data_IF_327425213112
#
_entry.id   IF_327425213112
#
_cell.length_a   1.000
_cell.length_b   1.000
_cell.length_c   1.000
_cell.angle_alpha   90.00
_cell.angle_beta   90.00
_cell.angle_gamma   90.00
#
_symmetry.space_group_name_H-M   'P 1'
#
loop_
_entity.id
_entity.type
_entity.pdbx_description
1 polymer ?
#
# COMPACT_ATOMS: atom_id res chain seq x y z
N UNK A 1 27.47 15.48 8.17
CA UNK A 1 25.98 14.94 8.74
C UNK A 1 25.02 15.02 7.65
N UNK A 2 24.90 16.51 7.16
CA UNK A 2 24.07 16.81 6.65
C UNK A 2 23.93 16.58 5.28
N UNK A 3 25.55 16.52 4.59
CA UNK A 3 25.45 16.30 3.38
C UNK A 3 25.42 14.75 2.85
N UNK A 4 25.35 13.81 3.96
CA UNK A 4 25.27 12.63 3.68
C UNK A 4 23.94 12.38 3.62
N UNK A 5 23.38 12.86 4.41
CA UNK A 5 21.17 12.53 4.47
C UNK A 5 21.03 13.16 2.92
N UNK A 6 21.37 14.10 2.50
CA UNK A 6 21.38 15.05 0.57
C UNK A 6 21.77 14.14 0.28
N UNK A 7 22.67 13.52 -0.18
CA UNK A 7 23.42 12.26 -0.87
C UNK A 7 22.04 11.19 -1.11
N UNK A 8 21.75 10.55 0.13
CA UNK A 8 21.14 9.69 0.64
C UNK A 8 19.26 9.89 -0.39
N UNK A 9 18.84 10.68 0.38
CA UNK A 9 17.67 11.41 -0.85
C UNK A 9 17.76 11.67 -1.77
N UNK A 10 19.23 11.77 -2.52
CA UNK A 10 18.96 12.07 -3.83
C UNK A 10 19.36 10.57 -4.45
N UNK A 11 20.03 9.40 -3.94
CA UNK A 11 19.80 8.88 -4.43
C UNK A 11 18.66 7.40 -4.69
N UNK A 12 17.75 8.30 -3.41
CA UNK A 12 16.62 7.78 -3.30
C UNK A 12 15.71 8.01 -4.17
N UNK A 13 15.33 9.25 -4.57
CA UNK A 13 14.77 9.86 -5.25
C UNK A 13 15.13 9.57 -6.99
N UNK A 14 16.29 8.87 -7.17
CA UNK A 14 16.63 8.84 -8.37
C UNK A 14 16.14 7.72 -8.78
N UNK A 15 16.62 6.71 -7.76
CA UNK A 15 16.06 5.68 -7.71
C UNK A 15 14.00 5.46 -7.84
N UNK A 16 13.38 6.47 -7.32
CA UNK A 16 12.11 6.50 -7.38
C UNK A 16 11.85 6.91 -8.71
N UNK A 17 12.46 7.83 -9.38
CA UNK A 17 12.48 8.44 -10.38
C UNK A 17 12.75 7.97 -11.61
N UNK A 18 13.62 7.02 -11.47
CA UNK A 18 14.22 5.89 -12.68
C UNK A 18 13.00 4.72 -12.59
N UNK A 19 12.16 4.53 -11.46
CA UNK A 19 11.16 3.28 -11.17
C UNK A 19 9.87 3.36 -11.87
N UNK A 20 9.91 5.03 -11.81
CA UNK A 20 8.39 5.40 -12.37
C UNK A 20 8.64 5.51 -13.63
N UNK A 21 9.26 6.87 -14.18
CA UNK A 21 9.62 7.27 -15.35
C UNK A 21 9.85 6.01 -16.48
N UNK A 22 10.09 4.66 -16.29
CA UNK A 22 10.53 3.49 -16.83
C UNK A 22 9.36 2.72 -16.59
N UNK A 23 8.69 2.22 -15.74
CA UNK A 23 8.31 1.17 -14.93
C UNK A 23 6.62 1.55 -15.41
N UNK A 24 5.94 2.87 -15.16
CA UNK A 24 5.00 3.21 -15.38
C UNK A 24 4.44 3.07 -17.18
N UNK A 25 4.68 3.38 -18.00
CA UNK A 25 4.80 3.15 -19.29
C UNK A 25 4.38 2.00 -19.66
N UNK A 26 5.47 1.22 -19.21
CA UNK A 26 5.41 -0.31 -19.39
C UNK A 26 4.33 -0.68 -18.41
N UNK A 27 4.29 -0.49 -17.43
CA UNK A 27 2.57 -0.83 -16.70
C UNK A 27 1.64 -0.58 -17.93
N UNK A 28 1.31 0.66 -18.15
CA UNK A 28 0.26 0.82 -18.84
C UNK A 28 0.18 0.60 -20.31
N UNK A 29 1.53 0.05 -20.84
CA UNK A 29 1.30 -0.50 -22.24
C UNK A 29 0.67 -1.74 -22.20
N UNK A 30 1.16 -2.84 -20.56
CA UNK A 30 0.61 -4.07 -20.45
C UNK A 30 -0.58 -3.95 -20.77
N UNK A 31 -0.74 -2.99 -19.66
CA UNK A 31 -2.84 -2.86 -18.99
C UNK A 31 -3.43 -2.85 -20.03
N UNK A 32 -2.58 -1.91 -21.00
CA UNK A 32 -3.68 -1.65 -22.73
C UNK A 32 -3.79 -2.78 -23.51
N UNK A 33 -2.67 -3.11 -23.53
CA UNK A 33 -2.23 -3.95 -24.64
C UNK A 33 -2.27 -5.41 -24.47
N UNK A 34 -2.22 -6.25 -23.50
CA UNK A 34 -2.74 -7.19 -23.31
C UNK A 34 -3.83 -7.76 -21.96
N UNK A 35 -3.87 -7.20 -21.13
CA UNK A 35 -4.96 -7.29 -20.30
C UNK A 35 -6.08 -6.59 -21.09
N UNK A 36 -6.61 -5.19 -21.02
CA UNK A 36 -7.83 -5.30 -21.96
C UNK A 36 -8.00 -5.88 -23.12
N UNK A 37 -6.86 -5.96 -24.22
CA UNK A 37 -7.00 -7.13 -25.10
C UNK A 37 -7.33 -8.59 -24.75
N UNK A 38 -6.61 -9.12 -23.35
CA UNK A 38 -7.49 -10.25 -23.35
C UNK A 38 -8.84 -10.19 -22.99
N UNK A 39 -9.04 -9.07 -22.18
CA UNK A 39 -10.02 -8.90 -21.89
C UNK A 39 -11.51 -8.68 -22.55
N UNK A 40 -10.86 -8.23 -24.02
CA UNK A 40 -12.37 -8.14 -25.10
C UNK A 40 -12.38 -8.96 -25.75
N UNK A 41 -11.27 -10.04 -25.81
CA UNK A 41 -11.41 -11.54 -26.66
C UNK A 41 -12.41 -12.02 -25.79
N UNK A 42 -11.84 -12.16 -24.54
CA UNK A 42 -12.92 -13.18 -23.70
C UNK A 42 -14.17 -12.75 -23.36
N UNK A 43 -14.46 -11.58 -23.55
CA UNK A 43 -16.09 -10.93 -23.24
C UNK A 43 -16.62 -10.96 -24.71
N UNK A 44 -15.52 -11.38 -26.12
CA UNK A 44 -16.17 -11.85 -27.31
C UNK A 44 -16.76 -12.97 -27.22
N UNK A 45 -15.21 -14.12 -27.25
CA UNK A 45 -15.74 -15.10 -26.67
C UNK A 45 -16.57 -15.62 -25.64
N UNK A 46 -16.96 -15.35 -24.91
CA UNK A 46 -18.35 -15.45 -23.95
C UNK A 46 -19.27 -14.67 -23.96
N UNK A 47 -20.09 -14.01 -25.64
CA UNK A 47 -20.80 -13.64 -25.45
C UNK A 47 -22.24 -14.38 -25.46
N UNK A 48 -22.74 -15.58 -25.06
CA UNK A 48 -22.89 -16.65 -24.96
C UNK A 48 -23.22 -17.11 -23.85
N UNK A 49 -22.05 -16.72 -23.07
CA UNK A 49 -22.20 -17.40 -21.59
C UNK A 49 -22.92 -16.65 -20.48
N UNK A 50 -23.55 -17.05 -19.64
CA UNK A 50 -24.01 -16.40 -18.53
C UNK A 50 -23.14 -14.98 -17.85
N UNK A 51 -24.21 -13.90 -17.29
CA UNK A 51 -23.18 -12.57 -17.27
C UNK A 51 -22.14 -12.85 -15.62
N UNK A 52 -23.01 -13.54 -14.68
CA UNK A 52 -21.83 -13.87 -14.10
C UNK A 52 -20.32 -14.69 -14.20
N UNK A 53 -20.31 -15.72 -15.60
CA UNK A 53 -19.47 -16.81 -15.43
C UNK A 53 -18.49 -15.77 -16.58
N UNK A 54 -19.11 -14.37 -17.15
CA UNK A 54 -18.20 -13.70 -18.14
C UNK A 54 -17.78 -13.04 -17.05
N UNK A 55 -18.23 -12.12 -16.25
CA UNK A 55 -17.96 -11.41 -14.81
C UNK A 55 -16.41 -11.72 -14.19
N UNK A 56 -16.85 -13.08 -14.32
CA UNK A 56 -16.11 -13.87 -12.52
C UNK A 56 -14.58 -13.73 -13.88
N UNK A 57 -14.26 -14.35 -15.34
CA UNK A 57 -13.59 -14.96 -16.07
C UNK A 57 -12.85 -13.47 -16.42
N UNK A 58 -13.17 -12.13 -16.93
CA UNK A 58 -13.25 -11.23 -17.35
C UNK A 58 -12.82 -10.17 -15.89
N UNK A 59 -13.53 -9.91 -14.69
CA UNK A 59 -12.96 -8.59 -13.82
C UNK A 59 -12.49 -9.56 -12.70
N UNK A 60 -12.64 -10.54 -12.71
CA UNK A 60 -12.25 -11.77 -11.53
C UNK A 60 -11.07 -12.13 -11.80
N UNK A 61 -11.10 -13.01 -12.75
CA UNK A 61 -9.44 -13.80 -13.08
C UNK A 61 -8.90 -12.97 -13.86
N UNK A 62 -9.01 -12.13 -15.18
CA UNK A 62 -8.32 -11.30 -16.02
C UNK A 62 -7.26 -9.98 -15.38
N UNK A 63 -8.70 -9.69 -14.97
CA UNK A 63 -8.57 -8.39 -13.96
C UNK A 63 -7.20 -8.29 -12.98
N UNK A 64 -7.79 -9.37 -11.84
CA UNK A 64 -7.19 -10.19 -10.92
C UNK A 64 -5.49 -10.31 -10.83
N UNK A 65 -5.10 -11.68 -12.65
CA UNK A 65 -3.63 -12.15 -12.88
C UNK A 65 -3.34 -10.41 -13.62
N UNK A 66 -4.08 -9.91 -14.22
CA UNK A 66 -3.80 -8.45 -14.86
C UNK A 66 -2.77 -7.14 -13.69
N UNK A 67 -3.52 -7.26 -12.47
CA UNK A 67 -3.20 -6.34 -11.29
C UNK A 67 -1.56 -6.83 -11.07
N UNK A 68 -1.93 -8.41 -10.83
CA UNK A 68 -0.08 -9.04 -10.97
C UNK A 68 0.51 -8.52 -11.87
N UNK A 69 0.46 -9.14 -13.03
CA UNK A 69 1.03 -8.64 -14.01
C UNK A 69 1.91 -7.48 -14.07
N UNK A 70 1.29 -5.89 -14.47
CA UNK A 70 1.27 -4.76 -14.43
C UNK A 70 2.24 -4.64 -12.97
N UNK A 71 1.88 -5.26 -12.20
CA UNK A 71 2.99 -4.87 -11.34
C UNK A 71 4.68 -5.54 -11.44
N UNK A 72 4.45 -6.03 -11.53
CA UNK A 72 6.04 -7.11 -12.08
C UNK A 72 7.09 -6.05 -12.82
N UNK A 73 7.30 -5.28 -13.63
CA UNK A 73 8.14 -4.30 -14.27
C UNK A 73 8.43 -3.58 -13.35
N UNK A 74 7.76 -2.45 -12.46
CA UNK A 74 7.90 -1.38 -11.41
C UNK A 74 8.58 -2.42 -10.70
N UNK A 75 8.48 -3.69 -10.08
CA UNK A 75 9.40 -4.49 -9.09
C UNK A 75 10.33 -5.21 -9.44
N UNK A 76 10.39 -5.23 -10.71
CA UNK A 76 11.83 -5.59 -11.49
C UNK A 76 12.97 -4.24 -11.71
N UNK A 77 12.45 -3.17 -11.94
CA UNK A 77 13.43 -1.76 -11.97
C UNK A 77 14.01 -1.68 -10.40
N UNK A 78 12.52 -1.46 -9.59
CA UNK A 78 12.89 -1.41 -8.26
C UNK A 78 13.83 -2.25 -7.92
N UNK A 79 13.76 -3.78 -7.80
CA UNK A 79 14.57 -4.52 -7.14
C UNK A 79 15.69 -4.70 -7.61
N UNK A 80 16.03 -4.04 -8.60
CA UNK A 80 17.48 -4.13 -9.83
C UNK A 80 18.09 -2.95 -8.85
N UNK A 81 17.47 -1.61 -8.87
CA UNK A 81 18.32 -0.50 -8.39
C UNK A 81 18.87 -0.48 -6.98
N UNK A 82 17.44 -1.73 -6.31
CA UNK A 82 17.91 -1.84 -4.64
C UNK A 82 19.20 -3.23 -4.54
N UNK A 83 19.22 -3.96 -5.81
CA UNK A 83 20.32 -4.59 -5.99
C UNK A 83 21.68 -4.02 -6.01
N UNK A 84 21.62 -3.11 -6.96
CA UNK A 84 22.78 -2.25 -6.84
C UNK A 84 23.08 -1.42 -5.79
N UNK A 85 22.52 -0.85 -5.04
CA UNK A 85 22.75 -0.04 -3.86
C UNK A 85 23.06 -1.22 -2.63
N UNK A 86 22.65 -2.42 -2.44
CA UNK A 86 23.07 -3.78 -1.88
C UNK A 86 24.27 -3.82 -1.74
N UNK A 87 24.92 -4.77 -3.11
CA UNK A 87 25.88 -5.12 -3.77
C UNK A 87 27.22 -3.99 -3.68
N UNK A 88 27.23 -2.53 -3.67
CA UNK A 88 27.82 -1.30 -3.75
C UNK A 88 28.16 -1.30 -2.34
N UNK A 89 27.54 -2.07 -0.97
CA UNK A 89 27.18 -1.49 0.20
C UNK A 89 27.24 0.12 0.55
N UNK A 90 26.58 0.56 0.08
CA UNK A 90 25.49 1.68 0.25
C UNK A 90 24.69 1.64 1.72
N UNK A 91 23.82 0.46 1.54
CA UNK A 91 22.96 0.04 2.53
C UNK A 91 23.82 0.21 4.49
N UNK A 92 24.73 -0.12 4.38
CA UNK A 92 25.35 -0.44 5.34
C UNK A 92 25.52 1.04 5.88
N UNK A 93 25.98 2.69 5.16
CA UNK A 93 26.45 3.44 5.74
C UNK A 93 24.78 4.08 5.85
N UNK A 94 24.17 3.82 4.80
CA UNK A 94 22.40 4.33 5.27
C UNK A 94 22.02 4.40 6.17
N UNK A 95 22.42 3.10 6.79
CA UNK A 95 21.77 2.47 8.27
C UNK A 95 22.50 2.86 9.17
N UNK A 96 23.97 3.63 9.10
CA UNK A 96 24.50 4.17 9.93
C UNK A 96 24.65 5.47 10.13
N UNK A 97 23.81 6.34 9.16
CA UNK A 97 23.61 7.64 9.48
C UNK A 97 22.20 7.58 9.83
N UNK A 98 21.25 6.73 9.44
CA UNK A 98 20.28 6.95 10.10
C UNK A 98 19.80 6.37 11.54
N UNK A 99 20.47 5.53 11.91
CA UNK A 99 20.76 4.98 13.07
C UNK A 99 20.25 5.63 14.68
N UNK A 100 21.10 7.33 14.83
CA UNK A 100 20.04 7.93 15.49
C UNK A 100 18.36 8.50 15.56
N UNK A 101 17.92 8.44 14.08
CA UNK A 101 16.28 8.66 13.92
C UNK A 101 16.04 7.01 14.46
N UNK A 102 16.40 6.41 13.99
CA UNK A 102 15.65 5.27 14.42
C UNK A 102 15.73 4.54 15.94
N UNK A 103 16.87 4.74 16.20
CA UNK A 103 17.22 4.95 17.95
C UNK A 103 15.62 5.63 18.88
N UNK A 104 15.29 6.67 17.99
CA UNK A 104 14.02 6.95 19.02
C UNK A 104 13.19 6.28 18.97
N UNK A 105 12.65 5.51 17.56
CA UNK A 105 11.73 4.73 17.26
C UNK A 105 11.86 3.31 18.43
N UNK A 106 13.16 2.96 19.01
CA UNK A 106 13.26 1.84 19.35
C UNK A 106 13.81 0.72 17.96
N UNK A 107 13.86 1.09 17.25
CA UNK A 107 14.52 0.81 15.87
C UNK A 107 15.74 0.54 15.89
N UNK A 108 16.56 -0.39 15.12
CA UNK A 108 17.54 -0.49 14.42
C UNK A 108 18.33 0.66 13.11
N UNK A 109 19.24 1.12 13.12
CA UNK A 109 19.34 1.77 11.90
C UNK A 109 19.32 0.60 10.35
N UNK A 110 19.35 -0.64 10.53
CA UNK A 110 19.32 -1.53 9.70
C UNK A 110 17.77 -1.44 8.91
N UNK A 111 16.61 -0.92 10.26
CA UNK A 111 15.41 -1.22 9.97
C UNK A 111 14.89 0.09 8.90
N UNK A 112 15.85 0.79 8.85
CA UNK A 112 15.60 2.01 7.91
C UNK A 112 15.38 1.96 6.21
N UNK A 113 16.01 1.15 5.83
CA UNK A 113 16.01 0.76 4.54
C UNK A 113 14.62 0.20 4.00
N UNK A 114 14.67 -1.00 4.54
CA UNK A 114 12.68 -1.20 4.47
C UNK A 114 11.91 -0.81 5.09
N UNK A 115 12.10 0.41 6.14
CA UNK A 115 11.06 1.41 6.36
C UNK A 115 10.70 2.29 4.71
N UNK A 116 12.01 2.66 4.19
CA UNK A 116 11.79 3.50 2.86
C UNK A 116 11.81 3.07 1.84
N UNK A 117 11.59 1.74 1.86
CA UNK A 117 11.58 0.87 0.89
C UNK A 117 9.51 0.91 0.27
N UNK A 118 9.05 1.11 1.83
CA UNK A 118 7.65 1.15 1.84
C UNK A 118 6.82 1.47 1.38
N UNK A 119 7.49 3.01 0.84
CA UNK A 119 7.06 4.49 0.65
C UNK A 119 6.61 3.80 -1.07
N UNK A 120 7.80 2.94 -1.42
CA UNK A 120 7.40 1.85 -3.24
C UNK A 120 5.88 0.90 -2.50
N UNK A 121 6.30 -0.03 -2.51
CA UNK A 121 5.51 -1.50 -1.92
C UNK A 121 5.97 -1.80 -0.83
N UNK A 122 4.79 -2.10 -0.20
CA UNK A 122 4.86 -2.96 1.15
C UNK A 122 5.47 -4.28 1.56
N UNK A 123 4.87 -4.57 0.22
CA UNK A 123 5.21 -6.39 0.04
C UNK A 123 7.14 -6.73 -0.15
N UNK A 124 8.02 -5.71 -1.05
CA UNK A 124 9.03 -6.35 -1.19
C UNK A 124 10.06 -5.42 0.19
N UNK A 125 9.48 -4.67 0.90
CA UNK A 125 9.75 -3.77 1.91
C UNK A 125 9.77 -4.73 2.90
N UNK A 126 8.67 -5.47 2.93
CA UNK A 126 8.51 -6.49 4.19
C UNK A 126 9.40 -7.80 3.98
N UNK A 127 9.57 -8.36 2.83
CA UNK A 127 10.34 -9.18 2.24
C UNK A 127 12.20 -8.84 2.78
N UNK A 128 12.15 -7.38 2.37
CA UNK A 128 13.30 -6.76 2.80
C UNK A 128 14.14 -6.55 4.41
N UNK A 129 13.25 -7.25 5.30
CA UNK A 129 13.14 -6.71 7.06
C UNK A 129 14.39 -7.97 6.97
N UNK A 130 14.11 -8.67 6.37
CA UNK A 130 15.42 -9.96 6.58
C UNK A 130 16.92 -9.69 6.50
N UNK A 131 17.19 -8.72 6.58
CA UNK A 131 18.47 -8.21 6.81
C UNK A 131 18.70 -7.66 8.05
N UNK A 132 17.62 -7.71 8.80
CA UNK A 132 17.20 -7.14 10.27
C UNK A 132 17.49 -8.50 11.29
N UNK A 133 18.82 -8.64 11.88
CA UNK A 133 19.27 -9.98 12.48
C UNK A 133 18.72 -10.27 13.70
N UNK A 134 18.57 -8.85 14.56
CA UNK A 134 17.45 -8.70 16.00
C UNK A 134 16.40 -9.07 15.65
N UNK A 135 15.82 -10.48 16.00
CA UNK A 135 13.95 -10.97 15.51
C UNK A 135 13.08 -9.84 15.86
N UNK A 136 13.18 -9.19 17.55
CA UNK A 136 12.51 -8.42 17.91
C UNK A 136 12.35 -6.49 16.67
N UNK A 137 13.77 -6.75 16.41
CA UNK A 137 13.35 -5.14 15.83
C UNK A 137 12.77 -5.61 14.26
N UNK A 138 13.17 -6.71 13.94
CA UNK A 138 12.40 -7.33 12.55
C UNK A 138 11.54 -7.53 12.57
N UNK A 139 10.44 -7.90 13.64
CA UNK A 139 9.47 -8.42 13.71
C UNK A 139 8.43 -6.63 13.82
N UNK A 140 9.15 -5.91 15.07
CA UNK A 140 8.81 -4.38 14.80
C UNK A 140 8.09 -4.01 13.71
N UNK A 141 9.64 -3.76 12.87
CA UNK A 141 9.87 -3.33 11.44
C UNK A 141 8.75 -4.12 10.32
N UNK A 142 8.44 -4.86 10.90
CA UNK A 142 6.81 -5.87 9.91
C UNK A 142 5.89 -4.95 10.35
N UNK A 143 6.08 -5.09 12.02
CA UNK A 143 4.37 -4.37 11.82
C UNK A 143 4.30 -2.80 11.80
N UNK A 144 5.07 -2.34 11.82
CA UNK A 144 5.42 -0.81 11.33
C UNK A 144 5.21 -0.67 9.59
N UNK A 145 5.52 -1.74 8.43
CA UNK A 145 5.88 -1.31 7.61
C UNK A 145 4.50 -1.04 6.93
N UNK A 146 3.30 -1.52 7.30
CA UNK A 146 2.29 -1.54 6.83
C UNK A 146 1.92 0.49 7.29
N UNK A 147 2.00 1.14 7.92
CA UNK A 147 1.64 2.71 8.07
C UNK A 147 2.46 3.36 7.06
N UNK A 148 3.53 3.01 6.71
CA UNK A 148 4.27 3.72 5.53
C UNK A 148 3.58 3.82 3.76
N UNK A 149 2.70 4.89 3.72
CA UNK A 149 2.03 5.21 2.80
C UNK A 149 3.02 4.86 1.08
N UNK A 150 2.46 3.72 0.84
CA UNK A 150 2.59 3.01 -0.48
C UNK A 150 2.27 4.29 -1.97
N UNK A 151 2.85 3.43 -2.86
CA UNK A 151 2.76 4.47 -4.19
C UNK A 151 0.78 4.34 -4.41
N UNK A 152 0.19 3.15 -4.19
CA UNK A 152 -1.03 3.47 -4.62
C UNK A 152 -1.47 3.91 -3.41
N UNK A 153 -1.25 4.24 -2.24
CA UNK A 153 -2.38 4.88 -1.38
C UNK A 153 -1.83 6.17 -1.59
N UNK A 154 -0.74 7.02 -2.15
CA UNK A 154 -0.41 7.97 -2.64
C UNK A 154 -0.93 8.88 -3.84
N UNK A 155 -1.49 7.29 -4.31
CA UNK A 155 -2.29 7.89 -5.85
C UNK A 155 -3.81 7.91 -5.62
N UNK A 156 -4.18 7.59 -4.59
CA UNK A 156 -5.33 7.95 -3.94
C UNK A 156 -5.57 9.30 -3.30
N UNK A 157 -5.08 9.84 -2.79
CA UNK A 157 -4.23 10.73 -1.98
C UNK A 157 -4.12 11.83 -3.17
N UNK A 158 -3.58 11.97 -4.06
CA UNK A 158 -3.02 12.58 -5.22
C UNK A 158 -4.54 12.88 -5.89
N UNK A 159 -5.39 11.60 -6.29
CA UNK A 159 -6.55 11.72 -6.94
C UNK A 159 -7.57 12.85 -6.13
N UNK A 160 -8.23 12.12 -5.07
CA UNK A 160 -9.27 12.60 -4.00
C UNK A 160 -8.66 13.99 -3.51
N UNK A 161 -7.79 14.64 -2.93
CA UNK A 161 -7.22 15.82 -2.34
C UNK A 161 -7.71 17.42 -3.23
N UNK A 162 -7.47 17.27 -4.48
CA UNK A 162 -7.74 18.38 -5.35
C UNK A 162 -9.31 18.33 -5.41
N UNK A 163 -9.64 16.88 -5.86
CA UNK A 163 -11.06 16.64 -5.92
C UNK A 163 -12.05 17.31 -4.92
N UNK A 164 -11.04 17.35 -3.80
CA UNK A 164 -12.19 17.68 -2.26
C UNK A 164 -11.50 19.32 -1.96
N UNK A 165 -10.57 19.69 -2.26
CA UNK A 165 -9.75 20.52 -1.59
C UNK A 165 -9.44 21.83 -2.52
N UNK A 166 -9.35 21.36 -3.88
CA UNK A 166 -9.14 22.16 -5.17
C UNK A 166 -7.53 22.96 -4.67
N UNK A 167 -7.17 24.67 -4.32
CA UNK A 167 -6.07 25.12 -4.07
C UNK A 167 -5.37 24.20 -3.08
N UNK A 168 -6.10 23.89 -1.59
CA UNK A 168 -5.29 23.68 -0.56
C UNK A 168 -5.32 22.52 -0.33
N UNK A 169 -5.64 21.64 -2.06
CA UNK A 169 -4.84 20.30 -1.93
C UNK A 169 -3.16 19.52 -1.51
N UNK A 170 -2.09 20.53 -1.76
CA UNK A 170 -1.08 20.49 -1.47
C UNK A 170 -0.99 20.16 -0.33
N UNK A 171 -1.08 21.51 0.41
CA UNK A 171 -1.20 20.97 1.68
C UNK A 171 -1.72 20.41 2.49
N UNK A 172 -2.87 19.87 2.44
CA UNK A 172 -3.58 18.87 2.74
C UNK A 172 -2.92 17.61 2.59
N UNK A 173 -2.75 17.18 1.60
CA UNK A 173 -1.78 16.11 1.03
C UNK A 173 -0.40 16.08 1.87
N UNK A 174 0.54 16.94 2.24
CA UNK A 174 1.36 17.43 3.08
C UNK A 174 1.16 16.70 5.10
N UNK A 175 -0.48 17.50 4.92
CA UNK A 175 -0.67 17.48 6.15
C UNK A 175 -0.78 15.16 6.19
N UNK A 176 -1.42 14.79 5.28
CA UNK A 176 -1.81 13.66 5.61
C UNK A 176 -0.78 12.90 5.83
N UNK A 177 0.40 12.63 4.66
CA UNK A 177 1.34 12.44 5.01
C UNK A 177 2.46 12.24 6.17
N UNK A 178 2.32 13.79 6.88
CA UNK A 178 3.07 14.14 7.76
C UNK A 178 2.53 13.78 9.19
N UNK A 179 0.70 13.03 9.29
CA UNK A 179 0.10 12.97 10.32
C UNK A 179 0.45 11.35 10.18
N UNK A 180 -0.16 10.80 9.59
CA UNK A 180 0.78 8.98 9.27
C UNK A 180 2.16 8.71 9.46
N UNK A 181 2.71 9.58 8.69
CA UNK A 181 4.65 9.20 9.72
C UNK A 181 4.40 9.40 11.17
N UNK A 182 3.76 10.46 11.52
CA UNK A 182 3.83 10.94 13.17
C UNK A 182 2.97 9.72 13.92
N UNK A 183 1.86 8.90 13.48
CA UNK A 183 1.83 7.77 13.83
C UNK A 183 2.25 6.83 13.34
N UNK A 184 3.00 6.14 12.77
CA UNK A 184 4.11 5.30 12.27
C UNK A 184 4.99 5.32 13.23
N UNK A 185 5.97 6.80 14.04
CA UNK A 185 6.49 7.13 14.98
C UNK A 185 6.18 6.77 16.33
N UNK A 186 4.84 7.24 16.27
CA UNK A 186 3.99 6.99 17.64
C UNK A 186 3.92 5.35 17.60
N UNK A 187 3.26 4.56 16.92
CA UNK A 187 3.31 3.23 16.98
C UNK A 187 4.50 2.29 17.49
N UNK A 188 5.71 2.73 16.22
CA UNK A 188 6.82 2.71 16.71
C UNK A 188 7.58 2.71 18.49
N UNK A 189 7.31 4.03 18.96
CA UNK A 189 7.80 4.05 19.91
C UNK A 189 7.07 3.45 21.08
N UNK A 190 5.59 3.11 20.98
CA UNK A 190 4.96 2.73 22.04
C UNK A 190 5.30 0.62 21.74
N UNK A 191 5.85 0.20 20.45
CA UNK A 191 5.50 -0.70 20.37
C UNK A 191 6.96 -1.48 21.05
N UNK A 192 8.28 -0.43 20.26
CA UNK A 192 9.54 -0.57 20.79
C UNK A 192 9.56 -0.47 22.61
N UNK A 193 8.91 -0.16 23.04
CA UNK A 193 9.15 0.13 24.57
C UNK A 193 8.10 -0.76 25.01
N UNK A 194 7.17 -1.80 24.52
CA UNK A 194 6.27 -2.23 25.44
C UNK A 194 6.37 -3.50 25.24
N UNK A 195 6.12 -4.04 23.97
CA UNK A 195 6.23 -5.81 23.47
C UNK A 195 7.00 -6.09 22.66
N UNK A 196 7.65 -4.97 22.11
CA UNK A 196 8.86 -5.29 21.05
C UNK A 196 9.95 -4.99 21.54
N UNK A 197 10.58 -5.30 22.96
CA UNK A 197 11.70 -4.41 23.50
C UNK A 197 13.03 -4.78 22.68
N UNK A 198 13.23 -4.75 22.05
CA UNK A 198 14.61 -4.98 21.04
C UNK A 198 16.05 -4.51 21.95
N UNK A 199 16.97 -5.53 21.62
CA UNK A 199 17.77 -5.75 22.88
C UNK A 199 18.51 -4.98 21.48
N UNK A 200 19.53 -4.00 22.16
CA UNK A 200 20.61 -2.87 21.62
C UNK A 200 21.62 -3.94 21.66
N UNK A 201 21.90 -5.21 20.90
CA UNK A 201 23.24 -6.01 20.72
C UNK A 201 24.36 -4.35 20.21
N UNK A 202 24.96 -4.21 21.28
CA UNK A 202 26.23 -3.24 20.65
C UNK A 202 27.35 -3.49 19.49
N UNK A 203 26.49 -3.66 18.27
CA UNK A 203 26.84 -3.98 16.99
C UNK A 203 28.30 -2.75 16.46
N UNK A 204 29.18 -3.55 16.68
CA UNK A 204 30.27 -2.67 16.18
C UNK A 204 29.74 -3.01 14.43
N UNK A 205 29.22 -1.79 14.33
CA UNK A 205 29.53 -1.70 12.63
C UNK A 205 30.77 -1.42 11.78
N UNK A 206 31.15 -2.89 11.56
CA UNK A 206 32.59 -2.64 10.26
C UNK A 206 31.64 -2.03 9.11
N UNK A 207 32.52 -1.00 8.90
CA UNK A 207 31.76 -0.43 7.68
C UNK A 207 32.47 -1.02 6.64
N UNK A 208 31.63 -1.38 5.67
CA UNK A 208 32.24 -2.67 4.97
C UNK A 208 32.93 -1.77 3.34
N UNK A 209 34.16 -2.38 2.67
CA UNK A 209 34.66 -1.20 1.72
C UNK A 209 33.40 -1.45 0.23
N UNK A 210 33.76 -0.17 -0.27
CA UNK A 210 32.68 -0.04 -1.52
C UNK A 210 33.55 -1.07 -2.43
N UNK A 211 32.44 -1.88 -3.03
CA UNK A 211 32.65 -3.05 -3.81
C UNK A 211 32.47 -2.72 -5.27
N UNK A 212 32.67 -3.23 -6.26
CA UNK A 212 31.87 -3.22 -7.78
C UNK A 212 30.52 -3.78 -7.92
N UNK A 213 29.37 -3.80 -8.18
CA UNK A 213 28.56 -4.13 -8.55
C UNK A 213 28.62 -5.52 -9.70
N UNK A 214 28.36 -6.85 -9.17
CA UNK A 214 28.37 -7.95 -9.85
C UNK A 214 26.91 -7.95 -10.79
N UNK A 215 27.19 -8.00 -12.20
CA UNK A 215 25.66 -7.84 -12.74
C UNK A 215 25.28 -9.20 -12.65
N UNK A 216 25.79 -10.73 -12.50
CA UNK A 216 25.41 -11.72 -12.34
C UNK A 216 24.66 -12.11 -10.83
N UNK A 217 25.44 -11.92 -9.91
CA UNK A 217 24.13 -11.53 -7.84
C UNK A 217 23.42 -10.59 -8.40
N UNK A 218 23.37 -9.38 -8.84
CA UNK A 218 22.43 -8.46 -8.86
C UNK A 218 21.30 -9.21 -10.18
N UNK A 219 21.35 -10.24 -10.93
CA UNK A 219 20.56 -10.72 -11.75
C UNK A 219 20.18 -11.73 -11.59
N UNK A 220 20.18 -12.40 -10.54
CA UNK A 220 19.83 -13.71 -9.69
C UNK A 220 18.77 -13.19 -8.14
N UNK A 221 19.79 -12.30 -7.71
CA UNK A 221 19.00 -11.51 -6.50
C UNK A 221 17.41 -10.87 -7.02
N UNK A 222 17.44 -10.31 -8.18
CA UNK A 222 15.96 -9.60 -9.03
C UNK A 222 15.33 -10.72 -9.46
N UNK A 223 15.83 -11.62 -10.13
CA UNK A 223 14.65 -12.82 -10.37
C UNK A 223 14.29 -13.50 -9.51
N UNK A 224 15.36 -14.18 -8.15
CA UNK A 224 14.67 -14.90 -7.60
C UNK A 224 13.70 -14.17 -6.26
N UNK A 225 14.00 -12.64 -6.67
CA UNK A 225 12.80 -11.87 -5.82
C UNK A 225 11.22 -11.57 -6.63
N UNK A 226 11.63 -11.57 -7.78
CA UNK A 226 10.32 -10.94 -8.52
C UNK A 226 10.12 -12.60 -9.00
N UNK A 227 10.24 -13.24 -8.78
CA UNK A 227 9.71 -15.16 -9.08
C UNK A 227 8.86 -15.06 -7.79
N UNK A 228 9.67 -14.68 -6.64
CA UNK A 228 8.84 -14.99 -5.08
C UNK A 228 8.05 -14.02 -5.35
N UNK A 229 7.55 -13.11 -5.30
CA UNK A 229 6.69 -12.38 -5.14
C UNK A 229 5.50 -12.67 -6.18
N UNK A 230 6.36 -12.89 -7.64
CA UNK A 230 4.83 -13.52 -9.02
C UNK A 230 3.93 -15.00 -8.02
N UNK A 231 5.21 -16.26 -7.38
CA UNK A 231 4.18 -17.01 -7.40
C UNK A 231 3.47 -16.93 -6.00
N UNK A 232 3.99 -16.43 -4.76
CA UNK A 232 3.61 -16.19 -3.14
C UNK A 232 2.20 -15.17 -2.91
N UNK A 233 2.94 -13.80 -3.62
CA UNK A 233 1.90 -12.56 -3.66
C UNK A 233 1.24 -12.65 -4.76
N UNK A 234 1.02 -12.94 -5.93
CA UNK A 234 0.55 -13.02 -7.39
C UNK A 234 -1.15 -14.23 -6.85
N UNK A 235 -0.52 -15.27 -6.55
CA UNK A 235 -1.85 -15.93 -6.14
C UNK A 235 -2.77 -15.68 -4.88
N UNK A 236 -2.28 -15.06 -3.88
CA UNK A 236 -2.75 -14.66 -2.86
C UNK A 236 -4.10 -13.16 -3.52
N UNK A 237 -2.76 -12.57 -4.37
CA UNK A 237 -3.96 -11.24 -4.96
C UNK A 237 -4.99 -11.60 -5.57
N UNK A 238 -4.84 -12.90 -6.80
CA UNK A 238 -6.04 -13.46 -7.61
C UNK A 238 -6.55 -13.87 -6.68
N UNK A 239 -6.47 -15.20 -5.83
CA UNK A 239 -7.62 -15.35 -4.84
C UNK A 239 -8.42 -14.31 -4.17
N UNK A 240 -7.93 -13.18 -3.55
CA UNK A 240 -8.66 -12.11 -3.33
C UNK A 240 -9.02 -11.27 -3.61
N UNK A 241 -8.73 -11.06 -4.94
CA UNK A 241 -9.20 -10.47 -6.44
C UNK A 241 -10.54 -11.48 -6.49
N UNK A 242 -10.55 -12.43 -6.95
CA UNK A 242 -11.80 -13.26 -6.48
C UNK A 242 -12.59 -13.45 -5.91
N UNK A 243 -12.93 -13.25 -4.73
CA UNK A 243 -13.56 -13.14 -3.30
C UNK A 243 -13.70 -11.95 -3.51
N UNK A 244 -12.96 -10.98 -3.33
CA UNK A 244 -13.98 -9.83 -3.86
C UNK A 244 -14.51 -9.07 -4.67
N UNK A 245 -14.64 -9.76 -5.90
CA UNK A 245 -15.85 -10.09 -6.79
C UNK A 245 -16.91 -10.53 -6.49
N UNK A 246 -16.70 -11.76 -6.31
CA UNK A 246 -18.11 -12.66 -5.97
C UNK A 246 -18.41 -11.98 -4.89
N UNK A 247 -18.13 -11.76 -4.14
CA UNK A 247 -18.55 -10.97 -3.11
C UNK A 247 -19.30 -9.22 -3.36
N UNK A 248 -18.66 -8.88 -4.33
CA UNK A 248 -19.38 -7.51 -4.83
C UNK A 248 -20.45 -7.69 -5.55
N UNK A 249 -21.18 -8.87 -6.35
CA UNK A 249 -21.88 -9.48 -7.31
C UNK A 249 -22.43 -10.20 -6.64
N UNK A 250 -22.42 -11.23 -5.56
CA UNK A 250 -23.56 -12.05 -5.23
C UNK A 250 -24.23 -11.42 -4.39
N UNK A 251 -25.78 -11.33 -3.77
CA UNK A 251 -26.26 -11.77 -4.84
C UNK A 251 -27.41 -11.72 -6.07
N UNK A 252 -27.45 -10.74 -5.94
CA UNK A 252 -28.21 -9.66 -7.12
C UNK A 252 -27.52 -9.16 -8.72
N UNK A 253 -26.39 -9.23 -8.50
CA UNK A 253 -25.55 -8.86 -9.55
C UNK A 253 -24.84 -7.22 -9.23
N UNK A 254 -25.65 -6.36 -8.52
CA UNK A 254 -25.21 -5.00 -8.35
C UNK A 254 -24.31 -4.82 -6.94
N UNK A 255 -22.95 -3.86 -6.55
CA UNK A 255 -22.54 -3.61 -5.98
C UNK A 255 -23.24 -2.91 -4.53
N UNK A 256 -24.71 -2.39 -4.59
CA UNK A 256 -25.38 -1.88 -3.62
C UNK A 256 -26.32 -3.02 -2.67
N UNK A 257 -26.54 -4.01 -3.59
CA UNK A 257 -27.51 -5.08 -2.75
C UNK A 257 -26.31 -6.29 -2.63
N UNK A 258 -25.19 -6.42 -2.78
CA UNK A 258 -24.54 -7.66 -2.69
C UNK A 258 -23.68 -7.43 -1.56
N UNK A 259 -23.56 -8.72 -0.98
CA UNK A 259 -22.70 -8.83 0.42
C UNK A 259 -21.79 -7.72 0.57
N UNK A 260 -20.80 -7.58 -0.27
CA UNK A 260 -20.02 -6.05 0.40
C UNK A 260 -20.94 -4.57 0.45
N UNK A 261 -21.73 -5.07 -0.47
CA UNK A 261 -22.90 -3.30 0.32
C UNK A 261 -23.48 -3.70 1.71
N UNK A 262 -23.87 -5.19 2.14
CA UNK A 262 -24.33 -5.20 3.54
C UNK A 262 -23.30 -5.09 4.24
N UNK A 263 -21.62 -5.45 3.94
CA UNK A 263 -21.24 -5.59 5.02
C UNK A 263 -20.68 -3.69 5.38
N UNK A 264 -20.76 -3.33 4.22
CA UNK A 264 -20.49 -1.78 4.32
C UNK A 264 -21.90 -0.76 5.08
N UNK A 265 -23.19 -1.64 5.12
CA UNK A 265 -23.85 -0.87 5.68
C UNK A 265 -24.18 -1.45 7.01
N UNK A 266 -23.75 -2.66 7.49
CA UNK A 266 -23.46 -3.36 8.70
C UNK A 266 -22.47 -2.43 9.68
N UNK A 267 -21.48 -1.95 8.59
CA UNK A 267 -20.00 -0.88 9.12
C UNK A 267 -20.82 0.21 9.75
N UNK A 268 -21.71 0.81 8.95
CA UNK A 268 -22.22 2.12 9.06
C UNK A 268 -22.33 2.66 10.11
N UNK A 269 -23.04 2.34 11.44
CA UNK A 269 -22.56 2.52 12.33
C UNK A 269 -21.29 2.90 12.88
N UNK A 270 -20.52 2.92 12.65
CA UNK A 270 -18.81 2.93 12.86
C UNK A 270 -18.80 3.59 12.16
N UNK A 271 -19.07 4.31 10.65
CA UNK A 271 -18.78 5.19 9.54
C UNK A 271 -19.36 6.23 10.02
N UNK A 272 -20.48 6.33 10.58
CA UNK A 272 -21.14 7.59 11.52
C UNK A 272 -20.20 8.46 11.98
N UNK A 273 -19.46 7.83 12.93
CA UNK A 273 -18.88 8.32 14.07
C UNK A 273 -17.33 9.41 13.36
N UNK A 274 -17.05 8.53 12.07
CA UNK A 274 -16.09 9.54 10.93
C UNK A 274 -16.89 10.13 10.40
N UNK A 275 -18.01 9.82 9.96
CA UNK A 275 -18.62 11.02 8.70
C UNK A 275 -18.51 10.25 7.64
N UNK A 276 -18.35 8.74 7.35
CA UNK A 276 -18.19 8.36 6.39
C UNK A 276 -19.65 7.40 6.02
N UNK A 277 -20.11 7.97 4.98
CA UNK A 277 -21.63 6.78 4.36
C UNK A 277 -21.18 5.53 3.72
N UNK A 278 -22.29 4.36 4.08
CA UNK A 278 -21.94 3.21 3.39
C UNK A 278 -21.34 2.98 2.15
N UNK A 279 -21.22 3.78 1.04
CA UNK A 279 -20.67 3.52 -0.20
C UNK A 279 -19.04 3.54 -0.01
N UNK A 280 -18.70 5.08 1.27
CA UNK A 280 -17.24 4.89 1.56
C UNK A 280 -16.56 4.05 2.09
N UNK A 281 -17.03 2.88 3.16
CA UNK A 281 -17.22 2.16 3.73
C UNK A 281 -17.19 0.96 2.78
N UNK A 282 -17.49 0.68 1.76
CA UNK A 282 -17.64 -0.37 0.42
C UNK A 282 -16.46 0.07 -0.65
N UNK A 283 -15.84 1.08 -0.86
CA UNK A 283 -14.80 1.86 -1.14
C UNK A 283 -13.53 0.89 -0.55
N UNK A 284 -13.56 1.45 0.86
CA UNK A 284 -12.44 0.86 1.91
C UNK A 284 -12.29 -0.05 2.44
N UNK A 285 -13.49 -0.92 2.31
CA UNK A 285 -13.31 -2.43 2.26
C UNK A 285 -12.58 -3.25 0.61
N UNK A 286 -13.40 -2.76 -0.59
CA UNK A 286 -12.89 -2.88 -1.94
C UNK A 286 -11.43 -2.80 -1.62
N UNK A 287 -10.75 -1.92 -1.16
CA UNK A 287 -9.26 -1.72 -1.58
C UNK A 287 -8.45 -2.57 -0.59
N UNK A 288 -9.02 -3.40 -0.19
CA UNK A 288 -8.27 -4.49 0.34
C UNK A 288 -7.29 -5.05 -0.35
N UNK A 289 -7.98 -5.61 -1.87
CA UNK A 289 -6.92 -6.72 -3.17
C UNK A 289 -5.86 -5.16 -3.57
N UNK A 290 -6.63 -4.10 -3.67
CA UNK A 290 -5.65 -3.00 -4.22
C UNK A 290 -6.45 -1.91 -4.10
N UNK A 291 -4.93 -0.93 -3.27
CA UNK A 291 -5.62 0.58 -2.65
C UNK A 291 -6.07 1.29 -3.90
N UNK A 292 -5.75 1.29 -5.58
CA UNK A 292 -6.43 2.13 -6.15
C UNK A 292 -7.79 1.88 -6.57
N UNK A 293 -8.37 0.89 -6.09
CA UNK A 293 -9.78 0.05 -6.49
C UNK A 293 -10.92 1.23 -5.21
N UNK A 294 -10.50 1.44 -4.74
CA UNK A 294 -11.15 2.60 -3.64
C UNK A 294 -11.92 3.75 -4.72
N UNK A 295 -10.86 4.20 -5.84
CA UNK A 295 -11.23 5.34 -6.85
C UNK A 295 -12.66 4.35 -7.66
N UNK A 296 -12.11 3.19 -8.14
CA UNK A 296 -13.02 2.73 -8.93
C UNK A 296 -14.31 2.17 -8.43
N UNK A 297 -14.40 2.13 -7.48
CA UNK A 297 -15.40 1.43 -6.28
C UNK A 297 -16.61 2.56 -6.16
N UNK A 298 -15.63 4.04 -5.86
CA UNK A 298 -16.58 5.22 -5.74
C UNK A 298 -17.34 5.53 -7.27
N UNK A 299 -16.27 5.29 -8.10
CA UNK A 299 -16.79 5.48 -9.39
C UNK A 299 -18.07 5.19 -10.01
N UNK A 300 -18.05 3.35 -9.58
CA UNK A 300 -19.38 2.85 -9.78
C UNK A 300 -20.78 3.15 -8.70
N UNK A 301 -19.99 3.20 -7.41
CA UNK A 301 -21.23 3.64 -6.36
C UNK A 301 -21.93 4.95 -6.61
N UNK A 302 -21.15 6.40 -7.39
CA UNK A 302 -21.42 7.48 -7.17
C UNK A 302 -22.00 7.66 -8.50
N UNK A 303 -22.32 6.74 -9.39
CA UNK A 303 -22.95 6.98 -10.59
C UNK A 303 -21.86 7.57 -11.57
N UNK A 304 -20.68 7.35 -11.36
CA UNK A 304 -19.61 8.26 -12.32
C UNK A 304 -18.80 7.06 -13.27
N UNK A 305 -19.15 5.94 -13.04
CA UNK A 305 -18.09 5.06 -13.76
C UNK A 305 -16.90 5.10 -14.00
N UNK A 306 -16.34 4.92 -15.15
CA UNK A 306 -14.87 5.12 -15.29
C UNK A 306 -14.52 6.89 -15.80
N UNK A 307 -15.51 7.79 -15.59
CA UNK A 307 -14.99 8.99 -15.98
C UNK A 307 -14.48 9.32 -14.67
N UNK A 308 -13.00 9.50 -15.13
CA UNK A 308 -12.36 10.76 -13.54
C UNK A 308 -12.50 11.65 -13.65
N UNK A 309 -12.99 12.26 -14.43
CA UNK A 309 -13.10 13.77 -14.24
C UNK A 309 -14.73 13.95 -13.46
N UNK A 310 -15.81 13.58 -14.05
CA UNK A 310 -17.06 13.42 -13.65
C UNK A 310 -16.93 12.96 -12.23
N UNK A 311 -16.34 11.59 -11.87
CA UNK A 311 -16.21 11.51 -10.39
C UNK A 311 -15.96 12.79 -8.97
N UNK A 312 -15.12 13.18 -9.52
CA UNK A 312 -14.45 13.80 -8.88
C UNK A 312 -15.65 15.13 -8.34
N UNK A 313 -16.59 15.59 -9.28
CA UNK A 313 -17.66 16.76 -8.96
C UNK A 313 -18.66 16.22 -8.13
N UNK A 314 -19.13 15.52 -8.80
CA UNK A 314 -19.91 13.94 -7.84
C UNK A 314 -19.60 14.05 -6.44
N UNK A 315 -18.41 13.25 -6.40
CA UNK A 315 -17.86 13.23 -5.05
C UNK A 315 -17.92 14.19 -4.12
N UNK A 316 -17.14 16.17 -4.95
CA UNK A 316 -17.15 16.64 -4.34
C UNK A 316 -18.59 17.44 -3.80
N UNK A 317 -19.56 17.30 -4.12
CA UNK A 317 -21.31 17.72 -4.02
C UNK A 317 -21.97 16.42 -2.97
N UNK A 318 -21.94 15.24 -3.03
CA UNK A 318 -22.10 14.23 -2.28
C UNK A 318 -21.41 14.35 -1.27
N UNK A 319 -19.94 14.71 -0.94
CA UNK A 319 -19.45 14.51 0.51
C UNK A 319 -18.92 15.70 1.06
N UNK A 320 -18.93 15.59 2.50
CA UNK A 320 -18.47 17.09 3.39
C UNK A 320 -16.73 16.94 3.13
N UNK A 321 -15.88 17.88 3.30
CA UNK A 321 -14.93 18.26 3.39
C UNK A 321 -14.32 17.23 4.75
N UNK A 322 -15.20 17.48 5.33
CA UNK A 322 -14.76 16.83 6.94
C UNK A 322 -14.30 14.91 6.68
N UNK A 323 -15.63 14.88 6.28
CA UNK A 323 -15.71 13.42 5.88
C UNK A 323 -14.62 12.52 5.14
N UNK A 324 -14.22 13.55 3.99
CA UNK A 324 -13.21 13.46 3.01
C UNK A 324 -11.67 13.20 3.49
N UNK A 325 -11.52 13.98 4.52
CA UNK A 325 -10.06 13.81 5.32
C UNK A 325 -10.47 12.66 6.23
N UNK A 326 -11.64 12.43 6.85
CA UNK A 326 -11.62 11.34 7.42
C UNK A 326 -11.20 9.89 6.63
N UNK A 327 -12.15 9.59 5.94
CA UNK A 327 -11.69 8.69 4.50
C UNK A 327 -10.19 8.53 4.37
N UNK A 328 -9.42 9.92 4.01
CA UNK A 328 -8.00 9.57 3.40
C UNK A 328 -7.43 9.48 4.45
N UNK A 329 -7.28 9.73 5.51
CA UNK A 329 -6.64 9.54 6.91
C UNK A 329 -7.23 7.95 6.93
N UNK A 330 -8.43 7.81 7.18
CA UNK A 330 -8.37 5.77 7.38
C UNK A 330 -7.93 5.53 6.26
N UNK A 331 -8.54 5.32 5.23
CA UNK A 331 -7.35 4.64 3.90
C UNK A 331 -6.00 4.80 3.63
N UNK A 332 -5.20 5.65 4.12
CA UNK A 332 -3.76 5.67 4.55
C UNK A 332 -3.04 4.54 5.59
N UNK A 333 -3.94 4.79 6.71
CA UNK A 333 -3.83 3.56 8.33
C UNK A 333 -4.22 2.68 7.73
N UNK A 334 -5.33 2.32 6.81
CA UNK A 334 -5.90 1.19 6.95
C UNK A 334 -5.35 -0.10 6.81
N UNK A 335 -5.84 -1.30 6.83
CA UNK A 335 -5.63 -2.82 6.74
C UNK A 335 -4.39 -2.54 5.36
N UNK A 336 -3.18 -3.43 5.07
CA UNK A 336 -2.69 -2.91 3.99
C UNK A 336 -3.53 -4.42 3.14
N UNK A 337 -2.55 -3.91 1.68
CA UNK A 337 -3.38 -5.27 0.44
C UNK A 337 -2.85 -6.22 1.04
N UNK A 338 -3.71 -7.53 0.53
CA UNK A 338 -3.46 -8.77 0.61
C UNK A 338 -1.98 -9.02 0.34
N UNK A 339 -1.70 -8.83 -0.29
CA UNK A 339 0.01 -8.71 -0.66
C UNK A 339 0.68 -8.85 0.25
N UNK A 340 0.93 -7.61 1.19
CA UNK A 340 1.25 -7.23 2.14
C UNK A 340 0.63 -7.75 3.47
N UNK A 341 -0.25 -8.72 3.61
CA UNK A 341 -0.52 -9.64 4.60
C UNK A 341 0.30 -10.91 4.36
N UNK A 342 0.15 -11.27 3.10
CA UNK A 342 0.90 -12.30 2.89
C UNK A 342 1.96 -12.46 3.09
N UNK A 343 2.79 -11.55 2.91
CA UNK A 343 4.43 -11.32 2.94
C UNK A 343 4.87 -10.94 4.16
N UNK A 344 3.61 -10.73 5.26
CA UNK A 344 4.03 -10.68 6.55
C UNK A 344 3.85 -11.97 7.55
N UNK A 345 2.95 -12.74 6.66
CA UNK A 345 2.48 -14.01 7.18
C UNK A 345 3.56 -14.94 6.76
N UNK A 346 4.47 -14.64 5.32
CA UNK A 346 5.37 -15.46 5.51
C UNK A 346 6.50 -14.92 5.90
N UNK A 347 6.91 -13.84 6.24
CA UNK A 347 8.59 -13.59 7.07
C UNK A 347 8.24 -13.96 8.36
N UNK A 348 7.20 -13.61 8.93
CA UNK A 348 6.72 -13.89 10.74
C UNK A 348 6.78 -15.19 10.93
N UNK A 349 5.81 -16.36 9.49
CA UNK A 349 5.58 -17.74 9.75
C UNK A 349 4.63 -17.84 10.67
N UNK A 350 3.91 -17.04 11.23
CA UNK A 350 2.89 -16.61 12.38
C UNK A 350 1.44 -16.03 12.00
N UNK A 351 0.53 -16.84 12.14
CA UNK A 351 -0.79 -16.05 12.19
C UNK A 351 -0.80 -15.40 13.10
N UNK A 352 -0.46 -14.98 14.36
CA UNK A 352 -0.80 -14.69 15.43
C UNK A 352 -0.16 -13.12 15.43
N UNK A 353 0.88 -12.65 14.84
CA UNK A 353 1.25 -11.86 14.42
C UNK A 353 0.93 -11.23 13.15
N UNK A 354 0.55 -11.82 12.26
CA UNK A 354 -0.37 -11.52 11.35
C UNK A 354 -1.63 -10.58 11.67
N UNK A 355 -2.73 -11.41 12.56
CA UNK A 355 -4.17 -11.26 12.68
C UNK A 355 -3.68 -9.56 13.82
N UNK A 356 -2.70 -10.01 14.54
CA UNK A 356 -2.00 -8.49 15.74
C UNK A 356 -1.95 -7.35 14.64
N UNK A 357 -0.95 -7.51 14.14
CA UNK A 357 -0.71 -6.44 12.38
C UNK A 357 -1.95 -6.07 12.00
N UNK A 358 -3.30 -6.40 11.99
CA UNK A 358 -4.22 -5.78 10.90
C UNK A 358 -5.24 -5.86 12.45
N UNK A 359 -5.34 -6.37 13.03
CA UNK A 359 -6.28 -5.17 14.17
C UNK A 359 -5.88 -4.73 15.15
N UNK A 360 -4.57 -4.37 15.13
CA UNK A 360 -3.58 -3.16 15.62
C UNK A 360 -3.79 -2.01 14.69
N UNK A 361 -3.54 -2.30 12.78
CA UNK A 361 -3.73 -0.87 12.07
C UNK A 361 -5.61 -0.88 11.78
N UNK A 362 -6.10 -1.80 12.47
CA UNK A 362 -7.96 -1.52 12.04
C UNK A 362 -8.20 -0.33 13.53
N UNK A 363 -7.48 -0.61 14.33
CA UNK A 363 -7.69 -0.20 15.99
C UNK A 363 -7.20 1.58 15.22
N UNK A 364 -6.28 1.43 15.00
CA UNK A 364 -5.30 2.65 14.61
C UNK A 364 -5.70 4.11 13.69
N UNK A 365 -6.30 2.99 12.77
CA UNK A 365 -7.25 3.61 11.71
C UNK A 365 -8.39 3.47 11.61
N UNK A 366 -9.13 3.24 12.51
CA UNK A 366 -10.67 3.68 13.02
C UNK A 366 -10.57 4.94 13.98
N UNK A 367 -9.82 4.77 15.11
CA UNK A 367 -8.63 5.82 16.04
C UNK A 367 -9.00 7.28 15.61
N UNK A 368 -7.91 7.03 14.41
CA UNK A 368 -7.20 8.40 13.72
C UNK A 368 -8.72 8.92 13.05
N UNK A 369 -9.64 8.30 12.30
CA UNK A 369 -10.10 8.53 11.47
C UNK A 369 -11.13 9.35 12.22
N UNK A 370 -11.80 9.09 13.57
CA UNK A 370 -12.80 9.59 14.24
C UNK A 370 -11.84 10.75 15.24
N UNK A 371 -10.59 10.58 15.38
CA UNK A 371 -10.38 11.69 15.95
C UNK A 371 -10.37 13.07 14.81
N UNK A 372 -10.01 12.16 13.45
CA UNK A 372 -10.03 13.77 12.31
C UNK A 372 -11.23 14.28 12.17
N UNK A 373 -12.12 13.40 12.07
CA UNK A 373 -13.60 14.02 11.59
C UNK A 373 -13.94 14.84 12.87
N UNK A 374 -13.92 14.51 14.38
CA UNK A 374 -14.37 15.06 15.23
C UNK A 374 -13.53 16.59 15.17
N UNK A 375 -12.37 16.42 15.01
CA UNK A 375 -11.49 17.83 14.98
C UNK A 375 -12.37 18.51 13.98
N UNK A 376 -12.26 18.21 12.82
CA UNK A 376 -12.81 18.97 11.58
C UNK A 376 -13.75 19.28 12.08
N UNK A 377 -14.95 18.63 12.75
CA UNK A 377 -16.52 19.49 12.89
C UNK A 377 -16.51 20.42 13.89
N UNK A 378 -15.05 20.55 15.29
CA UNK A 378 -15.31 21.37 16.09
C UNK A 378 -14.38 22.41 15.51
N UNK A 379 -13.77 22.39 14.53
CA UNK A 379 -13.29 23.40 13.86
C UNK A 379 -14.18 24.09 12.61
N UNK A 380 -15.33 23.61 12.93
CA UNK A 380 -16.72 24.22 11.82
C UNK A 380 -16.56 23.68 10.10
N UNK A 381 -15.93 22.92 9.98
CA UNK A 381 -15.89 22.41 8.88
C UNK A 381 -16.58 21.64 8.47
#
# INVERSE_FOLDING_TARGET
PIGGLGVLAAILAALFALTYAVGQPIQNWLDVTVIQGLAGAATALLSTAPDWLRGLIVDGAIGGAGTVLTFVPILLIFFAGLAVLEDVGYMARAAYLMDGFMRLMGLHGKSFLPLFLGFGCNVPSVAGTRVIEAEKARLLTIVLMPLIPCTARMAVVAFMTPAFFGVAAPVVAMGLVLGNLLVLALVGVVLGRTTLKSEHNAFIMELPLYHRPNARTIGLLVGQRTIGFVKHAGTLILVMALLVWVLSVTPTGEVETSILGMAGRALEPLGALMGLSWQMLVALLASFVAKENSIATLGILFGAGDDTVGLAATLSSAITPAAALSFLVVQLLFIPCAATIGAIKHETRSWKWTLFTVGLLAVVSFGAGIAVYQAARWLGA
#
